data_IF_765573038131
#
_entry.id   IF_765573038131
#
_cell.length_a   1.000
_cell.length_b   1.000
_cell.length_c   1.000
_cell.angle_alpha   90.00
_cell.angle_beta   90.00
_cell.angle_gamma   90.00
#
_symmetry.space_group_name_H-M   'P 1'
#
loop_
_entity.id
_entity.type
_entity.pdbx_description
1 polymer ?
#
# COMPACT_ATOMS: atom_id res chain seq x y z
N UNK A 1 -1.15 7.43 15.72
CA UNK A 1 -2.54 7.79 16.81
C UNK A 1 -2.74 6.50 17.40
N UNK A 2 -3.41 6.99 18.80
CA UNK A 2 -3.72 5.75 19.96
C UNK A 2 -5.50 5.66 19.30
N UNK A 3 -5.96 4.32 19.55
CA UNK A 3 -7.26 4.30 19.65
C UNK A 3 -7.70 4.04 21.25
N UNK A 4 -8.93 4.43 21.04
CA UNK A 4 -9.40 5.00 22.48
C UNK A 4 -10.72 4.19 22.58
N UNK A 5 -10.75 2.96 23.46
CA UNK A 5 -12.08 2.31 23.57
C UNK A 5 -12.79 2.48 24.27
N UNK A 6 -14.00 3.46 24.47
CA UNK A 6 -14.69 3.86 25.40
C UNK A 6 -15.70 2.78 25.64
N UNK A 7 -15.81 3.24 27.46
CA UNK A 7 -16.96 2.25 28.06
C UNK A 7 -18.65 2.55 27.08
N UNK A 8 -18.75 3.46 26.21
CA UNK A 8 -19.72 3.80 25.76
C UNK A 8 -20.17 2.72 24.11
N UNK A 9 -18.80 2.38 24.10
CA UNK A 9 -18.41 1.60 22.66
C UNK A 9 -19.69 0.02 22.67
N UNK A 10 -20.30 -0.31 21.80
CA UNK A 10 -20.85 -1.44 21.89
C UNK A 10 -19.59 -2.63 21.98
N UNK A 11 -20.52 -3.87 22.12
CA UNK A 11 -18.95 -5.55 22.28
C UNK A 11 -18.56 -5.74 21.32
N UNK A 12 -19.62 -5.42 20.17
CA UNK A 12 -18.10 -5.44 18.38
C UNK A 12 -17.75 -4.12 18.66
N UNK A 13 -17.62 -3.22 18.60
CA UNK A 13 -16.94 -1.79 18.56
C UNK A 13 -15.30 -2.02 19.63
N UNK A 14 -15.68 -2.49 20.57
CA UNK A 14 -14.68 -3.01 21.37
C UNK A 14 -13.58 -3.98 21.04
N UNK A 15 -14.37 -5.20 20.59
CA UNK A 15 -13.67 -6.14 19.74
C UNK A 15 -13.08 -5.68 18.43
N UNK A 16 -13.72 -4.84 17.93
CA UNK A 16 -12.79 -4.87 17.24
C UNK A 16 -11.53 -3.47 16.76
N UNK A 17 -11.57 -2.80 18.34
CA UNK A 17 -11.26 -1.51 18.40
C UNK A 17 -9.29 -2.12 18.77
N UNK A 18 -9.63 -3.73 19.91
CA UNK A 18 -9.04 -3.99 20.75
C UNK A 18 -8.02 -4.83 19.72
N UNK A 19 -8.81 -5.25 18.36
CA UNK A 19 -8.02 -6.11 17.36
C UNK A 19 -7.08 -4.87 16.68
N UNK A 20 -7.46 -4.05 15.96
CA UNK A 20 -6.75 -2.92 15.42
C UNK A 20 -5.65 -2.09 15.94
N UNK A 21 -5.96 -2.32 17.90
CA UNK A 21 -4.72 -1.69 18.82
C UNK A 21 -3.47 -3.08 18.56
N UNK A 22 -4.10 -4.32 19.10
CA UNK A 22 -3.15 -5.04 19.12
C UNK A 22 -2.13 -5.58 17.70
N UNK A 23 -3.03 -5.21 16.37
CA UNK A 23 -2.36 -5.08 14.94
C UNK A 23 -1.54 -3.98 14.54
N UNK A 24 -1.68 -2.70 15.51
CA UNK A 24 -1.24 -1.33 14.89
C UNK A 24 -1.87 -0.74 14.01
N UNK A 25 -3.47 -1.55 13.47
CA UNK A 25 -4.03 -0.88 12.37
C UNK A 25 -5.07 0.25 12.88
N UNK A 26 -4.09 1.82 12.77
CA UNK A 26 -4.45 3.04 13.45
C UNK A 26 -5.79 3.32 12.53
N UNK A 27 -6.53 2.98 11.76
CA UNK A 27 -7.33 3.73 10.67
C UNK A 27 -8.02 2.94 9.87
N UNK A 28 -9.16 2.65 10.17
CA UNK A 28 -10.20 2.02 9.36
C UNK A 28 -11.72 2.78 9.09
N UNK A 29 -11.18 3.86 9.16
CA UNK A 29 -11.88 4.91 8.62
C UNK A 29 -12.12 4.71 6.92
N UNK A 30 -13.00 5.06 6.29
CA UNK A 30 -12.90 5.15 4.78
C UNK A 30 -12.45 6.08 4.45
N UNK A 31 -11.34 6.51 4.43
CA UNK A 31 -10.53 7.71 3.44
C UNK A 31 -9.41 7.14 2.63
N UNK A 32 -9.53 8.24 1.66
CA UNK A 32 -8.38 7.91 0.23
C UNK A 32 -6.87 7.58 1.18
N UNK A 33 -6.54 6.52 0.65
CA UNK A 33 -4.94 6.40 0.70
C UNK A 33 -3.97 7.69 0.39
N UNK A 34 -3.23 7.89 1.01
CA UNK A 34 -1.95 8.94 0.99
C UNK A 34 -0.98 8.29 -0.11
N UNK A 35 -0.22 9.20 -0.66
CA UNK A 35 0.55 9.03 -1.74
C UNK A 35 1.91 8.07 -1.22
N UNK A 36 2.14 8.11 0.08
CA UNK A 36 2.84 7.14 0.54
C UNK A 36 2.74 5.69 0.42
N UNK A 37 1.43 5.61 1.11
CA UNK A 37 0.65 4.25 0.88
C UNK A 37 0.51 3.82 -0.23
N UNK A 38 0.18 4.53 -0.82
CA UNK A 38 0.20 4.38 -2.60
C UNK A 38 1.16 3.74 -3.24
N UNK A 39 2.41 4.51 -3.18
CA UNK A 39 3.60 3.96 -3.74
C UNK A 39 4.31 2.60 -2.68
N UNK A 40 4.03 2.22 -1.51
CA UNK A 40 4.21 1.27 -1.22
C UNK A 40 3.22 -0.26 -1.96
N UNK A 41 1.87 -0.27 -1.84
CA UNK A 41 1.32 -0.57 -2.71
C UNK A 41 1.68 -0.93 -3.77
N UNK A 42 1.84 -0.38 -4.81
CA UNK A 42 2.87 -0.58 -6.21
C UNK A 42 4.01 -1.05 -6.21
N UNK A 43 4.51 -1.24 -5.03
CA UNK A 43 5.78 -1.69 -4.86
C UNK A 43 7.20 -0.72 -5.27
N UNK A 44 6.55 0.86 -5.52
CA UNK A 44 7.63 1.56 -5.41
C UNK A 44 9.23 1.21 -3.87
N UNK A 45 10.08 1.85 -4.30
CA UNK A 45 10.81 1.57 -3.18
C UNK A 45 10.84 3.00 -2.02
N UNK A 46 11.32 2.89 -0.93
CA UNK A 46 11.39 3.52 -0.23
C UNK A 46 12.16 4.58 -0.27
N UNK A 47 11.59 5.80 -0.60
CA UNK A 47 12.31 7.26 -0.63
C UNK A 47 12.33 7.29 -2.00
N UNK A 48 11.95 7.01 -2.84
CA UNK A 48 11.35 7.30 -3.98
C UNK A 48 10.59 8.86 -4.42
N UNK A 49 10.91 9.50 -5.01
CA UNK A 49 10.45 11.04 -5.25
C UNK A 49 9.73 10.96 -6.37
N UNK A 50 8.35 11.32 -6.34
CA UNK A 50 7.22 11.80 -7.69
C UNK A 50 7.40 13.31 -7.59
N UNK A 51 7.76 13.77 -8.67
CA UNK A 51 7.72 15.26 -8.85
C UNK A 51 6.23 15.48 -9.64
N UNK A 52 6.10 17.10 -9.11
CA UNK A 52 4.39 17.82 -9.05
C UNK A 52 3.71 17.85 -8.35
N UNK A 53 2.25 17.80 -8.79
CA UNK A 53 1.09 18.35 -7.79
C UNK A 53 0.68 16.57 -7.08
N UNK A 54 -0.21 16.93 -5.99
CA UNK A 54 -0.39 15.72 -5.38
C UNK A 54 -1.55 15.17 -6.76
N UNK A 55 -2.35 15.89 -7.68
CA UNK A 55 -2.77 15.15 -8.44
C UNK A 55 -1.98 14.36 -9.42
N UNK A 56 -0.70 15.15 -9.92
CA UNK A 56 -0.10 14.12 -11.17
C UNK A 56 0.57 13.08 -10.39
N UNK A 57 0.92 13.14 -8.86
CA UNK A 57 1.68 12.32 -8.51
C UNK A 57 0.63 10.82 -8.42
N UNK A 58 -0.52 11.10 -8.30
CA UNK A 58 -1.58 10.11 -7.83
C UNK A 58 -1.71 9.17 -9.27
N UNK A 59 -1.97 10.19 -10.74
CA UNK A 59 -2.68 10.27 -11.99
C UNK A 59 -0.94 9.01 -12.20
N UNK A 60 0.08 9.34 -12.30
CA UNK A 60 1.51 9.01 -12.30
C UNK A 60 1.47 7.33 -11.97
N UNK A 61 0.99 7.38 -10.04
CA UNK A 61 0.68 5.93 -9.94
C UNK A 61 -0.19 5.22 -9.99
N UNK A 62 -1.43 5.91 -10.48
CA UNK A 62 -1.96 4.97 -10.83
C UNK A 62 -2.67 4.14 -12.10
N UNK A 63 -1.79 5.13 -13.16
CA UNK A 63 -1.27 4.96 -14.71
C UNK A 63 -0.42 3.93 -14.53
N UNK A 64 0.53 4.09 -14.11
CA UNK A 64 1.51 2.79 -13.98
C UNK A 64 1.80 1.48 -13.81
N UNK A 65 2.43 0.48 -14.32
CA UNK A 65 1.93 -0.97 -13.54
C UNK A 65 2.80 -1.35 -12.24
N UNK A 66 2.57 -1.84 -11.32
CA UNK A 66 3.07 -2.61 -10.32
C UNK A 66 4.05 -2.99 -10.52
N UNK A 67 5.52 -2.33 -10.01
CA UNK A 67 6.68 -3.07 -9.82
C UNK A 67 7.07 -4.31 -9.51
N UNK A 68 6.25 -5.11 -9.21
CA UNK A 68 6.21 -6.85 -8.97
C UNK A 68 5.67 -7.34 -10.22
N UNK A 69 4.62 -7.00 -10.65
CA UNK A 69 4.74 -7.08 -11.83
C UNK A 69 5.15 -7.57 -12.89
N UNK A 70 6.14 -6.33 -12.96
CA UNK A 70 6.78 -6.42 -14.31
C UNK A 70 8.43 -6.99 -13.95
N UNK A 71 8.74 -6.97 -12.50
CA UNK A 71 9.96 -7.89 -12.06
C UNK A 71 9.56 -9.47 -12.28
N UNK A 72 7.83 -10.07 -12.00
CA UNK A 72 7.71 -11.23 -12.41
C UNK A 72 7.93 -11.61 -13.79
N UNK A 73 7.21 -10.67 -14.44
CA UNK A 73 7.30 -10.76 -15.91
C UNK A 73 8.89 -11.23 -16.35
N UNK A 74 9.95 -10.00 -16.22
CA UNK A 74 11.37 -9.90 -16.51
C UNK A 74 11.90 -11.54 -15.81
N UNK A 75 11.68 -11.96 -15.20
CA UNK A 75 12.02 -13.64 -14.00
C UNK A 75 11.51 -14.56 -14.78
N UNK A 76 10.59 -14.49 -15.31
CA UNK A 76 9.84 -15.64 -16.20
C UNK A 76 10.63 -15.34 -17.91
N UNK A 77 10.81 -13.95 -18.18
CA UNK A 77 11.11 -13.87 -19.51
C UNK A 77 12.91 -14.53 -19.83
N UNK A 78 13.86 -14.29 -18.95
CA UNK A 78 15.25 -14.62 -18.69
C UNK A 78 15.55 -15.93 -18.46
N UNK A 79 14.14 -16.59 -17.33
CA UNK A 79 14.04 -18.27 -17.93
C UNK A 79 13.85 -18.47 -18.71
N UNK A 80 13.17 -18.06 -19.67
CA UNK A 80 12.95 -18.52 -20.95
C UNK A 80 13.70 -18.32 -22.32
N UNK A 81 14.76 -17.36 -22.08
CA UNK A 81 15.59 -17.19 -22.78
C UNK A 81 16.73 -18.41 -23.40
N UNK A 82 16.39 -18.57 -24.17
CA UNK A 82 17.45 -19.50 -25.17
C UNK A 82 18.51 -19.37 -24.48
N UNK A 83 19.87 -19.84 -23.94
CA UNK A 83 20.64 -19.39 -23.75
C UNK A 83 21.83 -19.46 -25.49
N UNK A 84 22.08 -18.04 -25.87
CA UNK A 84 22.86 -17.62 -26.83
C UNK A 84 24.24 -18.16 -26.38
N UNK A 85 24.45 -19.32 -27.23
CA UNK A 85 25.86 -19.78 -27.13
C UNK A 85 26.72 -19.00 -27.88
#
# INVERSE_FOLDING_TARGET
SYIVIGKSDSETMQKIKLFMAAYGIVDIKMRMLNIGELKRITGLPTGYVLYGSKSDQKKFIGNAVPTYTVKAMVEAFERNLPLVN
#
